data_IF_551499373313
#
_entry.id   IF_551499373313
#
_cell.length_a   1.000
_cell.length_b   1.000
_cell.length_c   1.000
_cell.angle_alpha   90.00
_cell.angle_beta   90.00
_cell.angle_gamma   90.00
#
_symmetry.space_group_name_H-M   'P 1'
#
loop_
_entity.id
_entity.type
_entity.pdbx_description
1 polymer ?
#
# COMPACT_ATOMS: atom_id res chain seq x y z
N UNK A 1 9.56 23.15 -5.12
CA UNK A 1 11.30 22.43 -5.56
C UNK A 1 10.59 20.75 -5.51
N UNK A 2 11.04 20.10 -6.25
CA UNK A 2 11.08 18.95 -6.50
C UNK A 2 11.93 18.13 -5.20
N UNK A 3 11.95 16.56 -4.92
CA UNK A 3 12.80 16.29 -4.09
C UNK A 3 13.82 15.42 -4.52
N UNK A 4 15.04 15.19 -3.86
CA UNK A 4 16.52 14.13 -4.67
C UNK A 4 15.40 13.00 -4.16
N UNK A 5 15.67 12.01 -5.62
CA UNK A 5 15.96 10.74 -5.54
C UNK A 5 16.04 9.56 -4.09
N UNK A 6 16.90 10.35 -3.29
CA UNK A 6 17.04 10.16 -1.81
C UNK A 6 16.17 10.78 -0.87
N UNK A 7 15.42 11.75 -1.09
CA UNK A 7 14.19 12.18 -0.28
C UNK A 7 13.09 11.89 -0.57
N UNK A 8 12.95 11.26 -2.10
CA UNK A 8 11.76 10.37 -2.49
C UNK A 8 11.51 9.33 -1.79
N UNK A 9 12.95 8.55 -1.57
CA UNK A 9 12.75 6.93 -1.14
C UNK A 9 12.72 7.24 0.47
N UNK A 10 13.38 8.13 0.92
CA UNK A 10 12.84 8.41 2.39
C UNK A 10 11.55 8.48 2.90
N UNK A 11 10.91 9.49 2.09
CA UNK A 11 9.46 9.86 2.12
C UNK A 11 8.45 8.73 2.29
N UNK A 12 8.92 7.72 1.19
CA UNK A 12 8.27 6.52 0.38
C UNK A 12 8.21 5.42 1.89
N UNK A 13 9.72 5.69 2.49
CA UNK A 13 10.41 4.32 3.63
C UNK A 13 9.54 4.92 4.66
N UNK A 14 9.31 5.81 5.30
CA UNK A 14 8.78 6.52 5.74
C UNK A 14 7.25 6.04 5.77
N UNK A 15 6.37 6.48 5.12
CA UNK A 15 4.76 6.20 5.07
C UNK A 15 4.86 4.59 4.92
N UNK A 16 5.39 3.32 4.19
CA UNK A 16 5.30 1.69 4.57
C UNK A 16 5.47 1.39 6.00
N UNK A 17 6.23 2.54 6.21
CA UNK A 17 6.44 2.32 8.19
C UNK A 17 5.24 2.66 8.60
N UNK A 18 4.98 3.71 8.81
CA UNK A 18 3.86 4.48 9.30
C UNK A 18 2.50 3.84 9.54
N UNK A 19 2.51 2.59 8.09
CA UNK A 19 0.91 2.15 7.74
C UNK A 19 1.30 0.89 7.79
N UNK A 20 2.12 0.23 7.64
CA UNK A 20 2.33 -1.13 7.63
C UNK A 20 1.74 -1.89 8.86
N UNK A 21 1.06 -2.61 9.09
CA UNK A 21 0.49 -3.47 10.35
C UNK A 21 -0.42 -2.27 11.32
N UNK A 22 -0.46 -1.31 11.17
CA UNK A 22 -1.49 0.06 11.84
C UNK A 22 -2.90 0.27 11.20
N UNK A 23 -3.86 0.55 12.24
CA UNK A 23 -4.90 1.16 11.56
C UNK A 23 -5.04 2.76 10.55
N UNK A 24 -5.11 2.41 9.43
CA UNK A 24 -4.91 3.34 8.54
C UNK A 24 -5.97 4.42 8.67
N UNK A 25 -5.92 5.82 9.80
CA UNK A 25 -7.00 6.22 9.90
C UNK A 25 -6.85 7.34 9.20
N UNK A 26 -7.78 8.45 8.42
CA UNK A 26 -7.98 9.28 7.25
C UNK A 26 -7.03 10.23 8.05
N UNK A 27 -6.87 10.69 9.03
CA UNK A 27 -5.93 11.26 9.64
C UNK A 27 -4.51 10.73 8.93
N UNK A 28 -4.13 9.59 9.16
CA UNK A 28 -2.61 9.35 9.07
C UNK A 28 -2.54 8.91 7.92
N UNK A 29 -3.56 9.00 6.86
CA UNK A 29 -3.44 8.84 5.18
C UNK A 29 -3.52 9.99 4.72
N UNK A 30 -3.61 10.97 4.99
CA UNK A 30 -3.98 12.59 4.81
C UNK A 30 -2.20 12.83 4.74
N UNK A 31 -1.45 12.44 6.15
CA UNK A 31 -0.73 13.08 6.31
C UNK A 31 0.04 12.39 4.85
N UNK A 32 0.46 11.45 4.71
CA UNK A 32 1.48 11.37 3.14
C UNK A 32 0.46 11.12 2.15
N UNK A 33 -0.65 10.71 1.69
CA UNK A 33 -1.02 11.17 0.39
C UNK A 33 -2.14 11.89 0.23
N UNK A 34 -1.80 12.63 -0.99
CA UNK A 34 -2.78 13.59 -1.30
C UNK A 34 -4.20 12.72 -2.90
N UNK A 35 -2.88 11.89 -2.97
CA UNK A 35 -4.02 11.30 -4.11
C UNK A 35 -5.26 10.41 -3.80
N UNK A 36 -6.16 10.84 -4.17
CA UNK A 36 -7.93 10.68 -4.21
C UNK A 36 -7.82 8.81 -4.11
N UNK A 37 -7.49 8.92 -5.61
CA UNK A 37 -7.28 7.10 -5.62
C UNK A 37 -6.90 6.04 -5.17
N UNK A 38 -5.80 6.77 -4.57
CA UNK A 38 -4.54 5.59 -3.60
C UNK A 38 -5.25 5.81 -1.93
N UNK A 39 -5.89 7.17 -1.52
CA UNK A 39 -6.90 6.80 -0.19
C UNK A 39 -8.03 6.13 -0.11
N UNK A 40 -8.41 5.84 -1.44
CA UNK A 40 -9.60 5.34 -1.54
C UNK A 40 -9.28 3.66 -1.50
N UNK A 41 -8.54 3.34 -2.04
CA UNK A 41 -7.77 2.21 -2.37
C UNK A 41 -7.29 1.93 -0.97
N UNK A 42 -6.42 2.44 -0.65
CA UNK A 42 -6.04 2.09 1.58
C UNK A 42 -7.52 1.94 2.13
N UNK A 43 -8.48 2.53 1.80
CA UNK A 43 -9.75 2.57 2.76
C UNK A 43 -10.31 1.02 2.47
N UNK A 44 -10.48 1.27 1.37
CA UNK A 44 -11.22 -0.66 0.85
C UNK A 44 -10.53 -1.66 1.52
N UNK A 45 -9.23 -1.51 1.16
CA UNK A 45 -7.97 -2.74 1.78
C UNK A 45 -8.17 -2.62 2.88
N UNK A 46 -8.00 -1.58 3.86
CA UNK A 46 -7.94 -1.56 5.43
C UNK A 46 -9.68 -2.24 5.69
N UNK A 47 -10.68 -1.76 4.79
CA UNK A 47 -12.01 -2.64 5.46
C UNK A 47 -11.88 -3.73 5.27
N UNK A 48 -11.60 -4.63 4.30
CA UNK A 48 -11.03 -6.22 4.15
C UNK A 48 -10.24 -7.28 4.74
N UNK A 49 -9.29 -6.04 4.84
CA UNK A 49 -7.66 -6.48 5.76
C UNK A 49 -6.97 -5.68 6.97
N UNK A 50 -7.57 -5.73 7.93
CA UNK A 50 -7.24 -4.43 8.95
C UNK A 50 -6.31 -4.51 9.42
N UNK A 51 -5.14 -3.23 9.49
CA UNK A 51 -3.58 -3.35 10.30
C UNK A 51 -2.62 -3.81 9.17
N UNK A 52 -3.48 -4.50 7.52
CA UNK A 52 -2.60 -4.92 6.53
C UNK A 52 -0.83 -4.33 6.64
N UNK A 53 0.12 -5.16 5.75
CA UNK A 53 1.72 -4.82 6.23
C UNK A 53 1.72 -4.99 4.29
N UNK A 54 2.56 -4.38 4.24
CA UNK A 54 2.99 -3.49 3.27
C UNK A 54 4.64 -3.62 3.15
N UNK A 55 5.51 -4.78 2.97
CA UNK A 55 7.09 -4.96 3.22
C UNK A 55 7.50 -4.81 1.94
N UNK A 56 8.39 -3.76 1.87
CA UNK A 56 9.16 -3.19 0.78
C UNK A 56 10.28 -3.81 0.97
N UNK A 57 10.94 -4.88 -0.13
CA UNK A 57 11.73 -5.70 -0.10
C UNK A 57 13.00 -4.98 -1.20
N UNK A 58 12.63 -3.76 -1.95
CA UNK A 58 13.61 -3.31 -3.11
C UNK A 58 12.44 -1.78 -2.93
N UNK A 59 13.54 -0.68 -2.77
CA UNK A 59 12.99 0.65 -3.20
C UNK A 59 14.51 1.33 -4.31
N UNK A 60 13.76 1.75 -5.41
CA UNK A 60 14.30 2.49 -6.63
C UNK A 60 13.73 3.87 -6.55
N UNK A 61 14.32 4.61 -6.16
CA UNK A 61 13.67 6.44 -6.68
C UNK A 61 14.54 6.80 -7.61
N UNK A 62 13.94 7.32 -8.59
CA UNK A 62 14.48 8.50 -9.91
C UNK A 62 13.89 9.90 -10.06
N UNK A 63 14.53 11.02 -9.00
CA UNK A 63 13.58 11.99 -9.06
C UNK A 63 12.60 11.83 -7.64
N UNK A 64 11.06 12.14 -8.56
CA UNK A 64 10.25 11.96 -7.49
C UNK A 64 8.90 11.10 -7.25
N UNK A 65 10.01 10.06 -8.79
CA UNK A 65 9.66 8.53 -8.78
C UNK A 65 10.11 8.30 -7.57
N UNK A 66 9.45 6.49 -7.10
CA UNK A 66 9.88 6.14 -6.38
C UNK A 66 8.90 4.45 -6.64
N UNK A 67 10.16 3.45 -6.88
CA UNK A 67 9.33 2.25 -6.73
C UNK A 67 9.57 1.34 -6.18
N UNK A 68 8.64 0.45 -5.76
CA UNK A 68 8.43 -0.61 -4.47
C UNK A 68 8.32 -2.20 -4.99
N UNK A 69 8.93 -3.06 -4.66
CA UNK A 69 8.93 -4.31 -4.78
C UNK A 69 8.56 -4.91 -3.95
N UNK A 70 7.55 -5.57 -3.29
CA UNK A 70 7.28 -6.26 -2.04
C UNK A 70 6.30 -6.88 -1.79
N UNK A 71 5.72 -7.20 -0.71
CA UNK A 71 4.72 -8.04 -0.45
C UNK A 71 3.58 -7.52 0.35
N UNK A 72 2.16 -7.55 0.22
CA UNK A 72 1.30 -7.53 0.93
C UNK A 72 1.12 -8.45 2.00
N UNK A 73 0.62 -8.24 3.46
CA UNK A 73 0.28 -9.18 3.77
C UNK A 73 -0.79 -9.27 4.90
N UNK A 74 -1.83 -9.70 5.06
CA UNK A 74 -3.12 -9.04 5.71
C UNK A 74 -4.06 -10.79 6.27
N UNK A 75 -4.93 -10.40 7.29
CA UNK A 75 -5.63 -11.37 7.56
C UNK A 75 -7.16 -10.57 7.05
N UNK A 76 -7.86 -11.64 6.23
CA UNK A 76 -9.35 -11.60 5.97
C UNK A 76 -10.59 -11.37 6.72
N UNK A 77 -10.61 -10.36 7.36
CA UNK A 77 -11.68 -9.83 8.55
C UNK A 77 -12.96 -9.39 7.43
N UNK A 78 -12.71 -8.83 6.50
CA UNK A 78 -14.15 -7.95 5.89
C UNK A 78 -14.52 -8.78 4.64
N UNK A 79 -15.35 -8.40 4.00
CA UNK A 79 -15.47 -8.83 2.59
C UNK A 79 -14.60 -8.50 1.45
N UNK A 80 -14.11 -9.29 0.55
CA UNK A 80 -13.14 -9.18 -0.26
C UNK A 80 -13.40 -9.94 -1.74
N UNK A 81 -13.61 -9.13 -2.88
CA UNK A 81 -14.14 -10.06 -4.29
C UNK A 81 -15.48 -11.08 -4.02
N UNK A 82 -15.95 -10.45 -2.88
CA UNK A 82 -17.74 -11.27 -2.51
C UNK A 82 -17.01 -12.42 -1.68
N UNK A 83 -16.16 -12.18 -1.34
CA UNK A 83 -16.06 -13.51 -0.03
C UNK A 83 -15.80 -12.83 0.87
N UNK A 84 -17.18 -13.78 2.03
CA UNK A 84 -17.41 -13.57 3.54
C UNK A 84 -16.14 -13.71 4.08
N UNK A 85 -15.50 -13.06 5.17
CA UNK A 85 -14.51 -12.98 6.08
C UNK A 85 -14.44 -14.20 6.24
N UNK A 86 -13.17 -15.11 6.16
CA UNK A 86 -12.16 -16.42 6.30
C UNK A 86 -11.71 -16.34 7.60
N UNK A 87 -10.67 -15.15 8.08
CA UNK A 87 -9.90 -15.04 8.37
C UNK A 87 -8.89 -15.37 8.44
N UNK A 88 -8.30 -15.97 7.21
CA UNK A 88 -7.54 -16.33 6.51
C UNK A 88 -6.26 -15.17 7.11
N UNK A 89 -5.20 -15.66 6.99
CA UNK A 89 -3.77 -14.84 6.84
C UNK A 89 -3.24 -15.26 5.19
N UNK A 90 -3.33 -14.37 4.28
CA UNK A 90 -2.90 -14.35 3.16
C UNK A 90 -1.72 -13.06 2.42
N UNK A 91 -1.07 -14.00 1.60
CA UNK A 91 0.41 -12.91 1.07
C UNK A 91 -0.09 -12.76 -0.19
N UNK A 92 0.58 -11.89 -1.05
CA UNK A 92 0.70 -11.46 -2.44
C UNK A 92 2.20 -10.70 -2.48
N UNK A 93 2.45 -10.91 -3.92
CA UNK A 93 3.76 -9.85 -3.99
C UNK A 93 3.21 -8.56 -4.65
N UNK A 94 3.38 -7.59 -4.56
CA UNK A 94 3.22 -6.20 -5.32
C UNK A 94 4.50 -5.65 -5.71
N UNK A 95 3.85 -4.52 -6.30
CA UNK A 95 4.74 -3.50 -7.31
C UNK A 95 3.91 -2.50 -7.37
N UNK A 96 4.50 -1.34 -6.77
CA UNK A 96 3.86 0.20 -6.45
C UNK A 96 4.69 1.15 -7.31
N UNK A 97 4.40 2.09 -8.19
CA UNK A 97 5.25 3.42 -8.40
C UNK A 97 4.44 4.19 -7.92
N UNK A 98 4.86 5.28 -7.11
CA UNK A 98 4.29 6.42 -6.51
C UNK A 98 5.17 7.64 -6.60
N UNK A 99 4.69 8.95 -7.24
CA UNK A 99 5.25 10.02 -7.30
C UNK A 99 5.10 10.84 -6.43
N UNK A 100 5.92 11.87 -5.76
CA UNK A 100 6.03 12.55 -4.71
C UNK A 100 5.73 14.32 -5.46
N UNK A 101 4.75 15.15 -4.61
CA UNK A 101 4.52 16.22 -5.37
C UNK A 101 4.00 16.83 -3.63
N UNK A 102 4.74 18.21 -2.98
CA UNK A 102 4.43 18.60 -2.08
C UNK A 102 4.74 18.23 -0.91
N UNK A 103 5.28 17.11 -0.59
CA UNK A 103 6.15 16.14 -0.05
C UNK A 103 5.31 15.07 0.41
N UNK A 104 4.21 14.65 -0.28
CA UNK A 104 2.98 13.80 -0.50
C UNK A 104 2.81 12.88 -1.72
N UNK A 105 2.17 11.92 -1.56
CA UNK A 105 2.49 10.88 -2.62
C UNK A 105 0.75 11.54 -3.50
N UNK A 106 1.40 11.89 -4.84
CA UNK A 106 0.45 12.22 -5.51
C UNK A 106 0.32 11.88 -5.98
N UNK A 107 0.32 10.71 -7.02
CA UNK A 107 -0.02 9.89 -8.01
C UNK A 107 1.27 8.66 -7.26
N UNK A 108 0.01 7.21 -7.98
CA UNK A 108 0.87 5.87 -7.80
C UNK A 108 0.07 5.25 -8.89
N UNK A 109 0.79 4.37 -8.92
CA UNK A 109 0.46 3.13 -10.21
C UNK A 109 0.81 1.15 -9.12
N UNK A 110 -0.01 0.66 -9.34
CA UNK A 110 -0.23 -0.60 -8.28
C UNK A 110 -0.22 -1.85 -9.14
N UNK A 111 0.64 -3.00 -9.41
CA UNK A 111 0.12 -4.10 -9.81
C UNK A 111 0.37 -5.05 -9.13
N UNK A 112 -0.61 -5.80 -8.96
CA UNK A 112 -0.16 -6.84 -7.63
C UNK A 112 -1.40 -8.42 -8.32
N UNK A 113 -1.05 -9.45 -7.75
CA UNK A 113 -1.56 -10.44 -8.28
C UNK A 113 -2.95 -10.73 -7.24
N UNK A 114 -3.94 -10.19 -8.03
CA UNK A 114 -5.64 -10.59 -7.34
C UNK A 114 -6.25 -11.86 -7.29
N UNK A 115 -5.63 -12.74 -8.47
CA UNK A 115 -6.07 -14.15 -8.65
C UNK A 115 -5.60 -14.71 -7.08
N UNK A 116 -4.21 -14.60 -7.10
CA UNK A 116 -3.68 -15.11 -6.15
C UNK A 116 -4.11 -15.26 -4.46
N UNK A 117 -4.30 -13.91 -4.40
CA UNK A 117 -5.18 -13.49 -3.16
C UNK A 117 -6.07 -14.13 -3.44
N UNK A 118 -7.15 -14.04 -4.45
CA UNK A 118 -8.55 -14.60 -4.20
C UNK A 118 -8.51 -16.40 -3.79
N UNK A 119 -7.65 -16.95 -4.58
CA UNK A 119 -7.08 -18.69 -4.47
C UNK A 119 -6.92 -18.78 -3.22
N UNK A 120 -6.39 -18.05 -2.47
CA UNK A 120 -5.75 -18.08 -1.09
C UNK A 120 -7.12 -18.16 0.00
N UNK A 121 -8.06 -17.43 -0.52
CA UNK A 121 -9.47 -17.16 0.13
C UNK A 121 -10.34 -17.98 -0.35
N UNK A 122 -10.14 -19.20 -0.85
CA UNK A 122 -11.10 -20.03 -1.46
C UNK A 122 -10.72 -21.59 -1.02
N UNK A 123 -9.12 -21.39 -0.48
CA UNK A 123 -8.77 -22.68 -0.26
C UNK A 123 -9.07 -23.21 1.23
#
# INVERSE_FOLDING_TARGET
>A
MSLTSTESKQLVGRYLQALSGQSKTPELVDHFVSDAGLAAHIRDVEAAFPEYELIAETLIAEGDLVAMHGAFHGVHRGPFAGIAPTGRSVSAPLMIIYRIANERIAEHWLHFDGTALVTQLQQ
#
